data_IF_256205066703
#
_entry.id   IF_256205066703
#
_cell.length_a   1.000
_cell.length_b   1.000
_cell.length_c   1.000
_cell.angle_alpha   90.00
_cell.angle_beta   90.00
_cell.angle_gamma   90.00
#
_symmetry.space_group_name_H-M   'P 1'
#
loop_
_entity.id
_entity.type
_entity.pdbx_description
1 polymer ?
#
# COMPACT_ATOMS: atom_id res chain seq x y z
N UNK A 1 11.42 -22.71 19.07
CA UNK A 1 12.30 -21.05 19.13
C UNK A 1 11.63 -20.21 18.08
N UNK A 2 11.40 -18.82 18.15
CA UNK A 2 11.00 -18.15 17.46
C UNK A 2 11.08 -18.38 15.89
N UNK A 3 11.10 -18.44 15.11
CA UNK A 3 11.58 -18.40 13.44
C UNK A 3 11.81 -17.76 12.47
N UNK A 4 12.93 -17.19 12.52
CA UNK A 4 13.30 -16.19 11.91
C UNK A 4 12.67 -15.53 10.39
N UNK A 5 11.92 -14.82 10.41
CA UNK A 5 11.35 -13.90 9.35
C UNK A 5 11.62 -13.28 8.23
N UNK A 6 11.67 -14.20 7.18
CA UNK A 6 12.87 -13.82 6.39
C UNK A 6 11.45 -13.35 5.01
N UNK A 7 12.26 -12.46 4.08
CA UNK A 7 11.16 -11.93 3.11
C UNK A 7 11.25 -13.13 2.05
N UNK A 8 11.98 -14.44 1.38
CA UNK A 8 12.34 -15.03 1.06
C UNK A 8 11.45 -15.88 1.33
N UNK A 9 11.20 -16.41 2.74
CA UNK A 9 9.86 -17.33 3.44
C UNK A 9 8.26 -16.43 2.79
N UNK A 10 7.99 -15.25 3.06
CA UNK A 10 7.01 -14.80 2.61
C UNK A 10 6.70 -14.43 0.99
N UNK A 11 7.47 -14.30 0.35
CA UNK A 11 7.52 -14.52 -1.38
C UNK A 11 7.42 -15.66 -1.51
N UNK A 12 7.73 -16.88 -1.08
CA UNK A 12 7.87 -18.17 -1.26
C UNK A 12 6.30 -18.59 -0.94
N UNK A 13 5.70 -18.64 -0.03
CA UNK A 13 4.03 -18.48 0.87
C UNK A 13 3.31 -17.24 0.09
N UNK A 14 3.71 -16.26 -0.58
CA UNK A 14 2.84 -15.90 -1.36
C UNK A 14 2.92 -16.03 -3.01
N UNK A 15 3.51 -16.78 -3.54
CA UNK A 15 3.76 -17.29 -4.66
C UNK A 15 2.53 -18.37 -4.67
N UNK A 16 3.40 -19.46 -3.51
CA UNK A 16 2.61 -21.09 -3.77
C UNK A 16 1.05 -21.27 -3.15
N UNK A 17 0.54 -19.98 -2.41
CA UNK A 17 -0.82 -19.48 -1.93
C UNK A 17 -1.41 -18.98 -3.23
N UNK A 18 -0.77 -18.28 -4.08
CA UNK A 18 -1.72 -17.32 -4.91
C UNK A 18 -2.06 -16.36 -4.82
N UNK A 19 -1.29 -15.32 -3.72
CA UNK A 19 -1.17 -13.89 -3.23
C UNK A 19 -0.09 -13.14 -4.55
N UNK A 20 0.78 -13.30 -4.45
CA UNK A 20 1.43 -12.82 -6.13
C UNK A 20 2.50 -13.39 -6.65
N UNK A 21 2.29 -12.89 -7.92
CA UNK A 21 3.21 -13.77 -8.88
C UNK A 21 4.48 -12.98 -9.67
N UNK A 22 5.22 -13.20 -10.00
CA UNK A 22 6.18 -12.44 -11.00
C UNK A 22 5.12 -12.12 -12.47
N UNK A 23 5.46 -11.03 -12.64
CA UNK A 23 4.28 -10.29 -13.83
C UNK A 23 5.19 -10.81 -15.56
N UNK A 24 4.14 -11.45 -15.96
CA UNK A 24 4.78 -12.27 -16.97
C UNK A 24 5.37 -13.42 -17.05
N UNK A 25 5.33 -14.22 -16.06
CA UNK A 25 6.27 -15.30 -15.10
C UNK A 25 6.70 -16.16 -16.33
N UNK A 26 5.76 -16.55 -17.25
CA UNK A 26 5.71 -17.34 -18.53
C UNK A 26 7.10 -16.97 -19.53
N UNK A 27 7.17 -15.43 -19.57
CA UNK A 27 7.97 -14.94 -20.69
C UNK A 27 9.18 -14.48 -20.18
N UNK A 28 9.69 -15.05 -19.13
CA UNK A 28 10.86 -14.92 -18.28
C UNK A 28 10.20 -13.51 -17.13
N UNK A 29 9.40 -12.99 -16.75
CA UNK A 29 9.53 -12.22 -16.28
C UNK A 29 9.67 -10.37 -16.39
N UNK A 30 8.79 -9.65 -15.93
CA UNK A 30 9.16 -7.98 -16.57
C UNK A 30 9.47 -7.81 -14.72
N UNK A 31 10.84 -6.86 -15.22
CA UNK A 31 11.13 -6.99 -13.68
C UNK A 31 10.92 -5.74 -12.90
N UNK A 32 10.39 -5.53 -11.64
CA UNK A 32 9.68 -4.49 -10.88
C UNK A 32 7.91 -4.43 -11.28
N UNK A 33 7.27 -5.84 -12.16
CA UNK A 33 5.83 -5.49 -12.24
C UNK A 33 5.38 -7.29 -11.72
N UNK A 34 4.55 -6.96 -10.81
CA UNK A 34 3.86 -8.44 -10.36
C UNK A 34 2.18 -8.61 -10.37
N UNK A 35 1.33 -9.73 -10.13
CA UNK A 35 0.23 -9.83 -10.89
C UNK A 35 -0.89 -10.49 -9.06
N UNK A 36 -1.41 -9.92 -8.81
CA UNK A 36 -2.13 -10.63 -7.47
C UNK A 36 -2.68 -11.36 -8.22
N UNK A 37 -2.76 -12.71 -7.44
CA UNK A 37 -3.66 -13.99 -7.39
C UNK A 37 -4.52 -14.20 -6.75
N UNK A 38 -5.62 -15.09 -6.80
CA UNK A 38 -6.62 -15.30 -6.11
C UNK A 38 -6.77 -14.68 -4.88
N UNK A 39 -6.28 -14.94 -3.98
CA UNK A 39 -6.17 -14.52 -2.31
C UNK A 39 -5.53 -13.14 -2.69
N UNK A 40 -4.04 -12.93 -3.03
CA UNK A 40 -3.99 -11.25 -2.79
C UNK A 40 -4.90 -10.70 -3.75
N UNK A 41 -5.64 -10.54 -4.60
CA UNK A 41 -6.57 -9.14 -5.20
C UNK A 41 -7.75 -9.15 -4.01
N UNK A 42 -8.00 -10.14 -3.67
CA UNK A 42 -9.33 -10.31 -2.45
C UNK A 42 -8.51 -9.43 -1.00
N UNK A 43 -7.33 -9.50 -0.80
CA UNK A 43 -6.42 -8.92 0.26
C UNK A 43 -6.63 -7.53 0.19
N UNK A 44 -5.92 -6.84 -1.40
CA UNK A 44 -5.97 -6.31 -1.52
C UNK A 44 -6.73 -5.27 -1.87
N UNK A 45 -7.98 -6.17 -2.28
CA UNK A 45 -9.40 -5.18 -2.41
C UNK A 45 -9.87 -4.66 -1.06
N UNK A 46 -9.72 -6.06 0.21
CA UNK A 46 -10.56 -5.99 1.27
C UNK A 46 -9.86 -4.59 1.91
N UNK A 47 -8.18 -4.75 2.01
CA UNK A 47 -7.16 -3.13 2.30
C UNK A 47 -8.04 -2.24 1.73
N UNK A 48 -7.99 -2.04 0.20
CA UNK A 48 -8.73 -1.04 -0.12
C UNK A 48 -10.09 0.07 0.60
N UNK A 49 -10.67 -1.45 0.00
CA UNK A 49 -12.29 -1.50 0.97
C UNK A 49 -12.26 -0.54 2.28
N UNK A 50 -11.30 -1.31 3.48
CA UNK A 50 -11.34 -0.76 4.63
C UNK A 50 -11.06 0.60 4.64
N UNK A 51 -9.69 0.81 4.13
CA UNK A 51 -9.15 2.34 3.61
C UNK A 51 -10.57 3.07 3.43
N UNK A 52 -11.36 3.01 2.08
CA UNK A 52 -12.61 3.67 1.95
C UNK A 52 -13.24 3.65 2.60
N UNK A 53 -13.40 3.04 3.64
CA UNK A 53 -14.41 2.99 4.44
C UNK A 53 -13.63 3.78 5.89
N UNK A 54 -12.95 3.87 6.46
CA UNK A 54 -12.55 4.42 7.36
C UNK A 54 -12.19 6.03 6.74
N UNK A 55 -11.87 6.57 5.77
CA UNK A 55 -11.20 7.69 5.28
C UNK A 55 -12.22 8.37 4.98
N UNK A 56 -13.27 7.40 3.97
CA UNK A 56 -13.92 8.58 3.30
C UNK A 56 -15.76 8.16 3.70
N UNK A 57 -16.30 7.01 4.14
CA UNK A 57 -17.14 6.84 4.83
C UNK A 57 -17.67 7.37 6.12
N UNK A 58 -16.70 6.92 6.67
CA UNK A 58 -16.72 7.03 8.32
C UNK A 58 -16.36 8.47 8.85
N UNK A 59 -15.79 9.18 7.39
CA UNK A 59 -15.08 10.80 7.80
C UNK A 59 -16.44 11.70 7.52
N UNK A 60 -17.17 12.50 8.86
CA UNK A 60 -18.17 13.41 8.16
C UNK A 60 -17.12 14.63 7.02
N UNK A 61 -16.46 14.51 7.08
CA UNK A 61 -15.51 15.77 6.19
C UNK A 61 -15.15 15.15 4.68
N UNK A 62 -15.14 13.98 4.72
CA UNK A 62 -14.26 13.20 3.28
C UNK A 62 -15.13 13.16 2.14
N UNK A 63 -15.11 13.36 1.08
CA UNK A 63 -15.68 13.23 -0.03
C UNK A 63 -14.92 12.29 -1.17
N UNK A 64 -15.35 10.67 -2.12
CA UNK A 64 -14.04 10.40 -3.03
C UNK A 64 -14.71 10.81 -4.31
N UNK A 65 -13.69 10.33 -5.26
CA UNK A 65 -13.77 10.73 -6.73
C UNK A 65 -12.35 9.25 -7.45
N UNK A 66 -12.92 9.02 -8.46
CA UNK A 66 -11.82 9.02 -9.64
C UNK A 66 -11.54 9.71 -11.21
N UNK A 67 -10.37 9.73 -11.42
CA UNK A 67 -9.83 10.78 -11.84
C UNK A 67 -9.31 9.58 -12.89
N UNK A 68 -9.00 10.30 -14.07
CA UNK A 68 -8.46 9.40 -15.59
C UNK A 68 -7.13 9.64 -15.12
N UNK A 69 -5.75 8.70 -15.29
CA UNK A 69 -5.08 8.17 -15.73
C UNK A 69 -4.31 9.26 -16.16
N UNK A 70 -4.82 9.06 -17.59
CA UNK A 70 -4.42 10.30 -18.99
C UNK A 70 -4.39 11.69 -18.53
N UNK A 71 -3.71 12.64 -18.15
CA UNK A 71 -4.34 13.70 -18.24
C UNK A 71 -3.45 14.79 -18.98
N UNK A 72 -4.13 15.88 -19.17
CA UNK A 72 -3.12 17.10 -19.92
C UNK A 72 -1.59 17.54 -19.10
N UNK A 73 -1.18 17.45 -20.15
CA UNK A 73 0.46 17.27 -20.12
C UNK A 73 0.95 18.89 -19.28
N UNK A 74 0.10 19.62 -19.15
CA UNK A 74 0.01 20.99 -18.48
C UNK A 74 -0.05 20.78 -17.13
N UNK A 75 -0.79 19.29 -16.61
CA UNK A 75 -1.24 19.47 -15.61
C UNK A 75 0.54 18.85 -14.62
N UNK A 76 1.14 18.32 -15.33
CA UNK A 76 2.67 17.84 -15.01
C UNK A 76 3.43 18.83 -15.14
N UNK A 77 3.22 19.59 -16.13
CA UNK A 77 4.25 21.28 -15.92
C UNK A 77 3.77 21.92 -14.46
N UNK A 78 2.35 22.12 -14.29
CA UNK A 78 2.24 23.12 -13.79
C UNK A 78 2.66 22.24 -12.09
N UNK A 79 2.98 21.42 -12.20
CA UNK A 79 2.40 20.64 -10.55
C UNK A 79 4.45 20.51 -10.09
N UNK A 80 5.37 20.70 -11.44
CA UNK A 80 6.68 20.54 -11.60
C UNK A 80 7.27 19.18 -11.69
N UNK A 81 6.36 18.49 -12.16
CA UNK A 81 6.70 17.16 -12.43
C UNK A 81 7.74 16.74 -13.66
N UNK A 82 7.54 17.57 -14.66
CA UNK A 82 8.21 17.10 -16.07
C UNK A 82 9.63 18.05 -15.84
N UNK A 83 9.71 18.82 -14.90
CA UNK A 83 11.22 19.37 -14.67
C UNK A 83 11.77 18.61 -13.11
N UNK A 84 10.75 18.43 -12.38
CA UNK A 84 11.91 17.88 -10.95
C UNK A 84 11.52 16.33 -10.52
N UNK A 85 10.72 15.60 -11.34
CA UNK A 85 10.35 14.59 -10.95
C UNK A 85 11.22 13.11 -11.63
N UNK A 86 12.82 13.19 -11.06
CA UNK A 86 13.73 12.82 -11.74
C UNK A 86 14.50 11.72 -10.60
N UNK A 87 15.36 11.02 -10.62
CA UNK A 87 16.65 10.01 -10.04
C UNK A 87 17.47 10.68 -10.59
N UNK A 88 18.84 10.78 -9.27
CA UNK A 88 20.08 10.89 -9.61
C UNK A 88 20.80 9.63 -10.07
N UNK A 89 20.93 8.96 -11.60
CA UNK A 89 21.61 8.12 -11.97
C UNK A 89 22.79 7.79 -12.78
N UNK A 90 23.63 6.55 -12.56
CA UNK A 90 24.69 5.93 -12.54
C UNK A 90 24.82 5.25 -13.61
N UNK A 91 25.90 4.96 -14.19
CA UNK A 91 26.11 4.00 -14.87
C UNK A 91 27.40 2.86 -14.20
N UNK A 92 28.05 2.07 -14.09
CA UNK A 92 28.93 1.49 -14.34
C UNK A 92 29.74 1.15 -15.53
N UNK A 93 30.66 1.62 -15.91
CA UNK A 93 31.52 1.57 -17.27
C UNK A 93 32.52 0.21 -17.62
N UNK A 94 32.17 -0.49 -16.72
CA UNK A 94 32.75 -1.88 -16.64
C UNK A 94 31.55 -2.98 -16.93
N UNK A 95 30.42 -3.20 -16.01
CA UNK A 95 29.15 -4.20 -16.38
C UNK A 95 28.06 -3.09 -17.02
N UNK A 96 28.23 -1.65 -17.43
CA UNK A 96 26.82 -1.42 -17.61
C UNK A 96 25.68 -0.91 -16.86
N UNK A 97 25.30 -2.00 -15.89
CA UNK A 97 24.72 -1.69 -14.73
C UNK A 97 24.26 -0.57 -14.45
N UNK A 98 22.86 0.13 -14.01
CA UNK A 98 23.06 1.46 -13.86
C UNK A 98 21.68 1.07 -12.26
N UNK A 99 22.26 1.82 -11.40
CA UNK A 99 22.26 2.40 -10.18
C UNK A 99 21.81 3.76 -10.23
N UNK A 100 21.05 3.78 -8.97
CA UNK A 100 20.57 4.96 -8.31
C UNK A 100 21.33 5.87 -7.29
N UNK A 101 22.19 6.99 -7.44
CA UNK A 101 23.35 6.88 -6.59
C UNK A 101 22.74 7.45 -5.30
N UNK A 102 22.06 8.20 -5.01
CA UNK A 102 21.28 8.09 -4.00
C UNK A 102 21.35 7.10 -2.65
N UNK A 103 20.49 5.85 -3.80
CA UNK A 103 21.00 4.12 -3.05
C UNK A 103 21.76 3.68 -2.75
N UNK A 104 23.24 4.23 -3.93
CA UNK A 104 24.44 3.41 -3.56
C UNK A 104 24.99 3.88 -2.05
N UNK A 105 24.64 5.34 -1.97
CA UNK A 105 25.08 6.27 -1.15
C UNK A 105 24.61 5.70 0.62
N UNK A 106 23.23 5.64 0.53
CA UNK A 106 22.69 5.15 1.47
C UNK A 106 23.10 3.66 2.53
N UNK A 107 22.97 3.07 1.28
CA UNK A 107 23.40 1.17 1.38
C UNK A 107 24.98 1.44 1.93
N UNK A 108 25.38 2.30 1.16
CA UNK A 108 27.43 2.27 1.70
C UNK A 108 27.04 2.77 3.43
N UNK A 109 26.37 4.39 3.80
CA UNK A 109 26.20 3.95 4.89
C UNK A 109 25.36 3.51 6.20
N UNK A 110 24.56 2.48 5.73
CA UNK A 110 23.73 1.68 6.80
C UNK A 110 24.47 0.14 6.66
N UNK A 111 25.33 -0.56 5.97
CA UNK A 111 26.94 -1.10 5.81
C UNK A 111 27.97 -0.86 7.07
N UNK A 112 27.95 0.46 7.15
CA UNK A 112 29.39 1.06 7.74
C UNK A 112 28.64 1.61 9.22
N UNK A 113 27.16 1.02 9.53
CA UNK A 113 26.66 1.50 10.71
C UNK A 113 26.03 2.67 11.18
N UNK A 114 25.47 4.06 10.12
CA UNK A 114 24.96 4.92 10.25
C UNK A 114 23.35 4.12 10.27
N UNK A 115 22.80 4.50 11.15
CA UNK A 115 21.50 4.35 12.03
C UNK A 115 20.47 4.77 11.37
N UNK A 116 20.12 6.29 10.83
CA UNK A 116 19.59 6.95 9.79
C UNK A 116 20.36 7.09 8.76
N UNK A 117 20.92 6.30 7.34
CA UNK A 117 21.16 6.46 6.43
C UNK A 117 20.15 7.07 4.83
N UNK A 118 20.05 8.34 4.95
CA UNK A 118 19.21 9.48 3.77
C UNK A 118 20.20 9.93 3.10
N UNK A 119 20.30 9.49 1.64
CA UNK A 119 21.32 10.73 0.78
C UNK A 119 19.73 11.98 0.00
N UNK A 120 18.54 11.80 0.72
CA UNK A 120 17.69 12.43 -0.24
C UNK A 120 17.84 13.84 0.01
N UNK A 121 17.57 14.29 -0.94
CA UNK A 121 18.13 16.00 -1.40
C UNK A 121 19.44 16.50 -1.40
N UNK A 122 20.44 15.11 -1.57
CA UNK A 122 21.75 15.64 -1.66
C UNK A 122 22.00 16.06 -3.57
N UNK A 123 22.78 17.12 -3.47
CA UNK A 123 23.14 17.29 -4.99
C UNK A 123 24.08 16.52 -5.68
N UNK A 124 23.91 16.39 -7.04
CA UNK A 124 24.70 15.49 -7.62
C UNK A 124 26.57 15.27 -7.49
N UNK A 125 26.91 16.63 -7.04
CA UNK A 125 28.02 17.21 -6.82
C UNK A 125 28.43 16.00 -5.65
N UNK A 126 27.27 16.78 -4.27
CA UNK A 126 27.43 15.76 -2.90
C UNK A 126 27.66 13.99 -3.05
N UNK A 127 26.48 14.01 -4.47
CA UNK A 127 26.58 12.22 -4.30
C UNK A 127 27.84 11.67 -4.66
N UNK A 128 28.29 12.43 -6.07
CA UNK A 128 29.34 11.60 -6.68
C UNK A 128 30.70 12.11 -5.65
N UNK A 129 31.05 13.03 -4.95
CA UNK A 129 31.82 13.68 -4.36
C UNK A 129 32.44 12.29 -2.77
N UNK A 130 30.71 11.93 -2.49
CA UNK A 130 30.78 10.70 -1.61
C UNK A 130 31.09 9.48 -2.05
N UNK A 131 31.00 9.06 -2.91
CA UNK A 131 31.01 7.86 -3.60
C UNK A 131 32.97 7.69 -4.00
N UNK A 132 33.24 8.47 -4.47
CA UNK A 132 34.53 8.77 -4.78
C UNK A 132 35.34 9.19 -3.08
N UNK A 133 34.84 9.43 -2.43
CA UNK A 133 35.48 9.58 -0.94
C UNK A 133 35.75 8.08 -0.26
N UNK A 134 34.44 7.67 -0.51
CA UNK A 134 34.61 6.37 0.54
C UNK A 134 34.97 4.65 -0.43
N UNK A 135 35.25 5.13 -1.38
CA UNK A 135 35.66 4.67 -2.73
C UNK A 135 34.47 3.79 -3.12
N UNK A 136 33.20 3.82 -2.99
CA UNK A 136 32.31 2.84 -3.14
C UNK A 136 32.61 2.12 -4.46
N UNK A 137 32.30 0.36 -4.71
CA UNK A 137 32.07 -0.17 -5.87
C UNK A 137 30.97 -0.39 -5.88
N UNK A 138 30.86 -0.94 -7.39
CA UNK A 138 29.42 -1.58 -8.25
C UNK A 138 29.07 -2.89 -7.48
N UNK A 139 28.12 -2.59 -7.10
CA UNK A 139 27.16 -3.82 -6.38
C UNK A 139 27.60 -5.10 -7.42
N UNK A 140 27.73 -4.99 -8.70
CA UNK A 140 27.63 -6.23 -9.35
C UNK A 140 29.27 -6.62 -9.49
N UNK A 141 30.13 -5.62 -9.82
CA UNK A 141 31.43 -6.01 -10.58
C UNK A 141 32.56 -5.63 -9.75
N UNK A 142 32.14 -5.30 -8.52
CA UNK A 142 33.54 -4.48 -7.56
C UNK A 142 33.98 -3.12 -8.10
N UNK A 143 33.83 -2.88 -9.42
CA UNK A 143 34.84 -1.60 -10.10
C UNK A 143 34.53 -0.65 -9.35
N UNK A 144 35.18 0.12 -9.35
CA UNK A 144 35.22 1.54 -8.83
C UNK A 144 34.79 2.89 -10.22
N UNK A 145 34.96 2.53 -11.51
CA UNK A 145 34.15 3.00 -12.64
C UNK A 145 33.15 3.60 -12.80
N UNK A 146 32.75 4.47 -12.90
CA UNK A 146 31.23 5.00 -12.47
C UNK A 146 31.24 6.12 -13.61
N UNK A 147 29.99 6.25 -14.53
CA UNK A 147 29.76 7.70 -15.25
C UNK A 147 29.43 8.74 -14.27
N UNK A 148 29.58 9.95 -14.74
CA UNK A 148 28.81 11.06 -14.26
C UNK A 148 27.07 10.72 -13.73
N UNK A 149 26.39 11.64 -12.99
CA UNK A 149 24.97 10.97 -12.44
C UNK A 149 24.27 12.31 -13.28
N UNK A 150 23.22 11.85 -13.85
CA UNK A 150 22.21 12.13 -14.61
C UNK A 150 20.82 12.51 -14.04
N UNK A 151 20.32 13.46 -14.29
CA UNK A 151 18.67 13.06 -13.77
C UNK A 151 17.96 12.54 -14.96
N UNK A 152 17.26 11.51 -14.23
CA UNK A 152 15.78 10.44 -14.77
C UNK A 152 14.80 10.91 -14.73
N UNK A 153 13.73 11.50 -15.71
CA UNK A 153 12.95 11.55 -15.71
C UNK A 153 11.68 10.33 -15.70
N UNK A 154 11.19 10.55 -14.13
CA UNK A 154 10.72 8.74 -13.60
C UNK A 154 9.25 8.59 -14.12
N UNK A 155 8.19 9.91 -15.43
CA UNK A 155 7.37 9.59 -15.82
C UNK A 155 7.31 8.68 -16.71
N UNK A 156 6.13 7.88 -16.81
CA UNK A 156 5.76 6.95 -18.11
C UNK A 156 5.52 7.98 -19.59
N UNK A 157 6.14 7.76 -20.54
CA UNK A 157 5.86 8.90 -21.61
C UNK A 157 4.85 7.79 -22.66
N UNK A 158 3.63 8.50 -22.99
CA UNK A 158 3.12 8.08 -24.02
C UNK A 158 2.42 8.59 -25.10
N UNK A 159 1.93 8.54 -26.22
CA UNK A 159 1.56 9.58 -27.51
C UNK A 159 -0.15 9.02 -27.80
N UNK A 160 -0.45 10.50 -27.51
CA UNK A 160 -1.95 10.77 -28.12
C UNK A 160 -2.44 11.06 -29.43
N UNK A 161 -2.40 10.01 -30.11
CA UNK A 161 -2.96 9.79 -31.75
C UNK A 161 -1.62 9.09 -32.50
N UNK A 162 -1.95 9.25 -33.09
CA UNK A 162 -1.49 8.78 -34.46
C UNK A 162 0.11 8.52 -34.78
N UNK A 163 0.56 10.07 -34.53
CA UNK A 163 2.18 10.56 -34.75
C UNK A 163 2.56 10.54 -33.12
N UNK A 164 3.76 10.17 -33.47
CA UNK A 164 4.70 10.14 -32.11
C UNK A 164 5.72 11.62 -31.99
N UNK A 165 4.93 12.59 -32.02
CA UNK A 165 5.70 14.22 -31.69
C UNK A 165 5.36 14.23 -30.47
N UNK A 166 6.41 15.34 -30.48
CA UNK A 166 6.11 16.28 -28.67
C UNK A 166 5.21 17.23 -28.44
N UNK A 167 3.85 17.14 -29.88
CA UNK A 167 2.23 17.62 -29.01
C UNK A 167 1.73 16.76 -28.82
N UNK A 168 1.93 15.51 -29.24
CA UNK A 168 1.47 14.24 -28.79
C UNK A 168 1.50 13.68 -27.11
N UNK A 169 2.69 14.42 -26.75
CA UNK A 169 3.54 13.73 -25.63
C UNK A 169 2.34 13.65 -24.89
N UNK A 170 2.18 12.65 -23.95
CA UNK A 170 1.11 13.13 -22.74
C UNK A 170 2.23 11.62 -21.92
N UNK A 171 1.66 11.54 -20.24
CA UNK A 171 1.77 11.05 -19.48
C UNK A 171 1.19 9.93 -19.23
N UNK A 172 1.53 9.15 -18.70
CA UNK A 172 0.81 8.30 -17.27
C UNK A 172 1.34 8.75 -15.89
N UNK A 173 0.11 9.15 -15.20
CA UNK A 173 0.65 9.40 -14.18
C UNK A 173 1.07 9.02 -12.99
N UNK A 174 2.47 9.95 -12.45
CA UNK A 174 3.24 9.47 -11.02
C UNK A 174 2.49 9.15 -9.75
N UNK A 175 1.20 9.78 -9.27
CA UNK A 175 0.53 9.86 -8.06
C UNK A 175 -1.02 10.16 -8.82
N UNK A 176 -1.98 10.54 -7.57
CA UNK A 176 -3.02 10.41 -7.91
C UNK A 176 -3.65 11.95 -7.16
N UNK A 177 -3.18 12.70 -6.74
CA UNK A 177 -3.19 13.59 -6.10
C UNK A 177 -3.41 14.91 -7.05
N UNK A 178 -2.88 14.83 -8.25
CA UNK A 178 -3.19 16.15 -9.29
C UNK A 178 -4.25 15.87 -10.09
N UNK A 179 -5.11 14.73 -10.00
CA UNK A 179 -6.47 14.02 -10.56
C UNK A 179 -7.34 14.92 -9.33
N UNK A 180 -6.99 15.23 -7.92
CA UNK A 180 -7.68 15.51 -6.89
C UNK A 180 -8.03 17.12 -7.10
N UNK A 181 -6.54 17.79 -7.09
CA UNK A 181 -6.42 19.18 -7.55
C UNK A 181 -7.38 19.87 -8.31
N UNK A 182 -7.09 19.41 -9.05
CA UNK A 182 -7.66 20.04 -10.63
C UNK A 182 -9.39 19.58 -10.69
N UNK A 183 -9.98 19.25 -9.60
CA UNK A 183 -11.04 18.88 -9.36
C UNK A 183 -11.36 19.56 -8.26
N UNK A 184 -11.16 20.16 -7.40
CA UNK A 184 -10.94 20.72 -6.15
C UNK A 184 -12.53 21.33 -5.96
N UNK A 185 -12.03 22.70 -7.23
CA UNK A 185 -13.46 23.28 -7.53
C UNK A 185 -14.78 22.78 -7.81
N UNK A 186 -15.12 21.60 -8.60
CA UNK A 186 -15.34 20.92 -9.09
C UNK A 186 -16.67 20.22 -8.04
N UNK A 187 -15.76 19.68 -6.96
CA UNK A 187 -15.83 18.14 -5.69
C UNK A 187 -16.62 19.59 -4.78
N UNK A 188 -15.72 20.42 -4.62
CA UNK A 188 -16.16 21.58 -3.70
C UNK A 188 -17.77 21.83 -3.50
N UNK A 189 -17.88 22.43 -5.05
CA UNK A 189 -19.51 22.88 -5.34
C UNK A 189 -20.26 22.10 -5.19
N UNK A 190 -20.16 20.67 -6.11
CA UNK A 190 -21.17 19.46 -6.34
C UNK A 190 -21.65 18.71 -4.76
N UNK A 191 -20.91 18.82 -3.67
CA UNK A 191 -20.71 18.18 -2.56
C UNK A 191 -20.79 19.35 -1.51
N UNK A 192 -20.69 20.39 -2.14
CA UNK A 192 -21.66 21.27 -1.19
C UNK A 192 -20.43 21.52 -0.20
N UNK A 193 -19.31 20.89 -0.34
CA UNK A 193 -18.37 21.01 1.18
C UNK A 193 -18.10 22.44 1.43
N UNK A 194 -17.50 22.95 2.88
CA UNK A 194 -16.95 23.95 3.49
C UNK A 194 -15.39 23.27 3.83
N UNK A 195 -14.40 24.36 3.80
CA UNK A 195 -13.22 24.17 4.53
C UNK A 195 -13.93 23.66 6.42
N UNK A 196 -13.14 22.99 6.41
CA UNK A 196 -12.27 21.66 6.24
C UNK A 196 -12.87 20.48 5.94
N UNK A 197 -12.07 19.76 4.31
CA UNK A 197 -12.71 18.76 4.11
C UNK A 197 -11.36 17.97 3.15
N UNK A 198 -12.18 17.03 2.91
CA UNK A 198 -10.68 15.95 1.82
C UNK A 198 -11.46 15.81 1.04
N UNK A 199 -10.90 15.02 -0.06
CA UNK A 199 -11.24 14.48 -1.26
C UNK A 199 -10.26 12.92 -1.35
N UNK A 200 -10.96 12.00 -1.42
CA UNK A 200 -9.35 10.82 -1.30
C UNK A 200 -9.89 10.55 -2.58
N UNK A 201 -8.85 9.33 -2.90
CA UNK A 201 -8.67 8.57 -4.46
C UNK A 201 -8.35 7.33 -4.19
N UNK A 202 -8.88 6.28 -4.78
CA UNK A 202 -7.97 5.01 -4.45
C UNK A 202 -7.58 4.35 -6.60
N UNK A 203 -6.70 4.62 -7.07
CA UNK A 203 -6.21 4.25 -8.45
C UNK A 203 -4.59 3.56 -8.78
N UNK A 204 -4.35 3.84 -10.01
CA UNK A 204 -3.19 3.31 -10.54
C UNK A 204 -2.39 4.49 -10.66
N UNK A 205 -0.65 4.28 -10.23
CA UNK A 205 0.31 5.38 -10.19
C UNK A 205 1.32 4.60 -10.97
N UNK A 206 1.88 5.24 -12.22
CA UNK A 206 3.06 4.87 -12.50
C UNK A 206 4.32 5.42 -12.09
N UNK A 207 5.28 4.74 -12.17
CA UNK A 207 6.62 5.18 -12.27
C UNK A 207 8.05 4.51 -12.92
N UNK A 208 8.92 5.11 -12.98
CA UNK A 208 9.68 4.21 -14.19
C UNK A 208 10.72 3.58 -13.19
N UNK A 209 10.52 3.01 -12.45
CA UNK A 209 12.17 2.97 -11.71
C UNK A 209 12.45 1.77 -12.09
N UNK A 210 14.20 2.07 -12.07
CA UNK A 210 15.49 1.45 -12.18
C UNK A 210 15.82 0.65 -12.12
N UNK A 211 15.83 0.26 -10.38
CA UNK A 211 15.88 -0.36 -9.23
C UNK A 211 15.53 -1.79 -9.04
N UNK A 212 16.00 -2.56 -9.56
CA UNK A 212 15.19 -3.93 -8.74
C UNK A 212 14.98 -3.72 -6.92
N UNK A 213 13.49 -3.96 -6.82
CA UNK A 213 12.85 -3.70 -5.43
C UNK A 213 13.15 -5.20 -4.88
N UNK A 214 12.80 -5.19 -3.65
CA UNK A 214 12.45 -5.90 -2.56
C UNK A 214 10.40 -6.73 -3.01
N UNK A 215 10.52 -7.44 -3.60
CA UNK A 215 9.34 -7.97 -4.06
C UNK A 215 8.30 -6.55 -4.81
N UNK A 216 6.69 -6.23 -4.27
CA UNK A 216 5.70 -5.50 -4.15
C UNK A 216 6.17 -4.16 -4.09
N UNK A 217 7.54 -3.87 -2.99
CA UNK A 217 7.81 -2.87 -2.05
C UNK A 217 8.30 -1.86 -3.41
N UNK A 218 8.50 -1.93 -4.04
CA UNK A 218 9.00 -1.11 -5.65
C UNK A 218 8.58 -1.42 -6.98
N UNK A 219 7.79 -0.87 -7.46
CA UNK A 219 6.93 -1.69 -8.77
C UNK A 219 6.57 -0.41 -9.50
N UNK A 220 6.69 -0.66 -10.66
CA UNK A 220 6.32 0.41 -11.82
C UNK A 220 5.37 0.55 -12.11
N UNK A 221 4.68 0.06 -11.55
CA UNK A 221 2.45 0.08 -11.84
C UNK A 221 2.48 -0.30 -10.08
N UNK A 222 1.66 0.63 -9.93
CA UNK A 222 1.00 0.27 -8.23
C UNK A 222 -0.40 0.89 -8.44
N UNK A 223 -1.38 0.85 -7.19
CA UNK A 223 -1.94 1.44 -6.48
C UNK A 223 -2.27 2.24 -5.43
N UNK A 224 -2.48 3.58 -5.12
CA UNK A 224 -2.45 4.55 -4.00
C UNK A 224 -3.48 4.87 -3.38
N UNK A 225 -3.44 4.49 -2.52
CA UNK A 225 -4.70 5.55 -1.30
C UNK A 225 -4.31 6.67 -0.83
N UNK A 226 -4.98 8.12 -1.60
CA UNK A 226 -4.74 9.45 -1.09
C UNK A 226 -5.48 10.21 -0.70
N UNK A 227 -5.84 11.01 -0.19
CA UNK A 227 -6.35 12.03 0.36
C UNK A 227 -5.70 13.44 0.34
N UNK A 228 -6.68 14.39 -0.57
CA UNK A 228 -5.98 15.33 -0.24
C UNK A 228 -7.04 16.13 0.75
N UNK A 229 -6.32 16.77 2.33
CA UNK A 229 -7.43 17.51 3.15
C UNK A 229 -6.97 18.84 3.04
N UNK A 230 -8.37 19.51 2.74
CA UNK A 230 -7.88 21.22 2.46
C UNK A 230 -8.00 21.44 3.78
N UNK A 231 -7.51 22.53 4.19
CA UNK A 231 -7.73 22.97 5.88
C UNK A 231 -7.40 25.02 5.31
N UNK A 232 -8.14 25.73 6.85
CA UNK A 232 -7.71 27.18 6.59
C UNK A 232 -6.03 26.90 7.08
N UNK A 233 -5.43 27.66 6.41
CA UNK A 233 -3.68 28.53 6.63
C UNK A 233 -3.82 28.66 7.93
N UNK A 234 -3.03 28.07 8.79
CA UNK A 234 -2.46 28.14 10.05
C UNK A 234 -3.34 27.17 11.44
N UNK A 235 -3.97 26.18 10.66
CA UNK A 235 -4.79 25.29 10.93
C UNK A 235 -3.76 23.78 10.41
N UNK A 236 -2.86 24.46 9.68
CA UNK A 236 -2.75 22.86 9.03
C UNK A 236 -1.93 21.76 10.29
N UNK A 237 -1.00 22.48 10.71
CA UNK A 237 -0.25 21.65 11.78
C UNK A 237 -1.09 20.92 12.86
N UNK A 238 -2.47 21.35 13.13
CA UNK A 238 -3.28 20.28 14.03
C UNK A 238 -4.21 19.77 12.88
N UNK A 239 -4.15 19.62 12.04
CA UNK A 239 -4.85 18.76 10.67
C UNK A 239 -3.69 17.16 10.29
N UNK A 240 -2.41 18.10 10.10
CA UNK A 240 -1.04 17.09 10.14
C UNK A 240 -1.34 16.35 11.60
N UNK A 241 -1.21 16.34 12.26
CA UNK A 241 -1.18 15.81 14.04
C UNK A 241 -2.53 14.19 13.51
N UNK A 242 -3.58 14.75 13.27
CA UNK A 242 -4.89 14.81 13.48
C UNK A 242 -4.67 13.30 12.46
N UNK A 243 -4.40 13.47 11.14
CA UNK A 243 -4.15 12.97 10.28
C UNK A 243 -2.99 11.58 10.68
N UNK A 244 -2.25 11.92 11.27
CA UNK A 244 -1.29 11.15 11.42
C UNK A 244 -1.05 10.29 12.41
N UNK A 245 -2.09 10.12 13.30
CA UNK A 245 -3.01 9.66 14.82
C UNK A 245 -4.18 8.48 13.34
N UNK A 246 -4.86 9.37 12.78
CA UNK A 246 -5.89 8.41 11.63
C UNK A 246 -5.14 7.35 11.30
N UNK A 247 -3.85 7.93 10.60
CA UNK A 247 -2.96 6.88 9.86
C UNK A 247 -2.97 5.46 10.39
N UNK A 248 -2.06 5.94 11.73
CA UNK A 248 -1.44 5.00 12.93
C UNK A 248 -2.93 4.12 13.34
N UNK A 249 -3.93 5.00 13.81
CA UNK A 249 -4.90 3.68 13.86
C UNK A 249 -5.37 2.90 13.80
N UNK A 250 -5.44 3.28 11.76
CA UNK A 250 -5.80 2.03 10.83
C UNK A 250 -5.11 1.13 10.68
N UNK A 251 -3.73 1.14 10.85
CA UNK A 251 -2.38 -0.14 10.75
C UNK A 251 -2.59 -0.63 12.24
N UNK A 252 -2.74 -0.09 13.44
CA UNK A 252 -2.76 -1.02 14.62
C UNK A 252 -4.00 -2.03 14.57
N UNK A 253 -5.52 -1.16 14.25
CA UNK A 253 -6.75 -1.47 14.28
C UNK A 253 -6.90 -2.62 13.30
N UNK A 254 -6.47 -2.89 11.99
CA UNK A 254 -6.13 -3.98 11.32
C UNK A 254 -5.19 -5.09 11.53
N UNK A 255 -4.70 -4.61 12.76
CA UNK A 255 -3.48 -6.11 13.17
C UNK A 255 -1.99 -5.59 12.99
N UNK A 256 -1.30 -4.66 12.43
CA UNK A 256 0.16 -4.39 12.53
C UNK A 256 0.62 -4.19 14.00
N UNK A 257 1.34 -5.08 14.42
CA UNK A 257 1.76 -5.13 15.80
C UNK A 257 2.43 -3.41 15.73
N UNK A 258 2.34 -2.75 16.76
CA UNK A 258 3.08 -1.36 17.17
C UNK A 258 4.43 -1.59 16.97
N UNK A 259 5.23 -2.41 17.95
CA UNK A 259 6.80 -2.65 17.29
C UNK A 259 6.81 -2.53 15.98
N UNK A 260 6.17 -2.81 15.15
CA UNK A 260 6.65 -3.10 13.96
C UNK A 260 6.57 -1.73 13.18
N UNK A 261 6.20 -0.66 13.69
CA UNK A 261 6.31 0.79 13.36
C UNK A 261 6.60 1.59 13.61
N UNK A 262 6.58 2.92 13.14
CA UNK A 262 7.55 4.23 13.62
C UNK A 262 7.11 5.25 12.54
N UNK A 263 6.99 6.61 13.69
CA UNK A 263 6.89 7.66 13.21
C UNK A 263 8.06 8.46 12.66
N UNK A 264 8.53 8.92 11.41
CA UNK A 264 9.64 9.58 10.95
C UNK A 264 9.30 10.73 9.95
N UNK A 265 9.77 11.62 11.36
CA UNK A 265 9.65 13.15 10.67
C UNK A 265 11.09 13.32 9.95
N UNK A 266 10.87 14.46 8.53
CA UNK A 266 11.32 14.93 7.83
C UNK A 266 12.49 15.46 8.70
N UNK A 267 13.64 15.91 8.18
CA UNK A 267 14.36 16.78 8.61
C UNK A 267 14.05 18.08 7.52
N UNK A 268 14.70 19.48 7.61
CA UNK A 268 14.56 20.67 7.05
C UNK A 268 14.99 20.05 5.77
N UNK A 269 15.99 19.37 5.88
CA UNK A 269 16.64 19.60 4.54
C UNK A 269 16.24 18.39 3.23
N UNK A 270 15.09 17.30 4.27
CA UNK A 270 14.53 16.13 3.28
C UNK A 270 12.87 16.84 3.06
N UNK A 271 12.81 18.10 3.61
CA UNK A 271 10.71 18.48 2.92
C UNK A 271 11.37 18.89 1.74
N UNK A 272 10.41 18.62 1.19
CA UNK A 272 9.86 19.36 -0.37
C UNK A 272 9.97 20.81 0.07
N UNK A 273 10.37 21.66 -0.94
CA UNK A 273 10.31 23.31 -0.86
C UNK A 273 8.52 23.94 -0.78
N UNK A 274 7.86 22.81 -0.92
CA UNK A 274 6.48 23.55 -0.67
C UNK A 274 5.89 22.84 1.03
N UNK A 275 6.84 21.98 1.75
CA UNK A 275 6.41 21.42 2.79
C UNK A 275 6.35 22.28 4.04
N UNK A 276 5.49 22.07 5.19
CA UNK A 276 5.80 22.95 6.06
C UNK A 276 5.93 21.71 7.40
N UNK A 277 6.14 20.36 7.24
CA UNK A 277 5.97 19.34 8.09
C UNK A 277 5.58 18.06 6.82
N UNK A 278 6.44 16.94 6.92
CA UNK A 278 6.02 15.50 6.22
C UNK A 278 6.52 14.69 7.50
N UNK A 279 5.50 13.47 7.94
CA UNK A 279 6.25 12.47 8.76
C UNK A 279 5.85 11.10 7.77
N UNK A 280 6.68 10.12 7.90
CA UNK A 280 6.20 9.08 7.45
C UNK A 280 5.78 7.80 8.67
N UNK A 281 4.95 7.41 8.42
CA UNK A 281 4.76 5.48 8.94
C UNK A 281 6.11 5.12 8.47
N UNK A 282 7.04 4.70 8.85
CA UNK A 282 7.72 3.45 8.52
C UNK A 282 7.36 2.14 8.94
N UNK A 283 7.18 1.01 8.03
CA UNK A 283 7.36 -0.28 8.89
C UNK A 283 8.84 -0.89 8.47
N UNK A 284 8.81 -1.93 9.71
CA UNK A 284 10.04 -2.69 9.79
C UNK A 284 10.10 -4.29 8.89
N UNK A 285 10.73 -4.02 7.61
CA UNK A 285 10.64 -4.91 6.90
C UNK A 285 11.28 -5.95 7.21
N UNK A 286 11.64 -7.34 7.19
CA UNK A 286 12.50 -8.31 6.88
C UNK A 286 14.01 -7.88 6.54
N UNK A 287 14.14 -6.38 5.59
CA UNK A 287 15.13 -5.86 5.17
C UNK A 287 15.27 -4.63 5.79
N UNK A 288 14.76 -4.43 7.01
CA UNK A 288 14.74 -3.13 7.05
C UNK A 288 13.84 -2.06 6.99
N UNK A 289 14.03 -1.08 7.74
CA UNK A 289 12.61 0.02 7.92
C UNK A 289 12.89 0.11 6.56
N UNK A 290 11.36 0.85 6.34
CA UNK A 290 10.49 1.61 5.28
C UNK A 290 9.61 2.17 4.88
N UNK A 291 9.57 3.22 4.63
CA UNK A 291 8.79 4.38 4.58
C UNK A 291 6.99 3.65 3.84
N UNK A 292 6.00 3.78 4.55
CA UNK A 292 5.01 2.72 4.13
C UNK A 292 3.67 3.84 3.87
N UNK A 293 3.94 4.99 4.91
CA UNK A 293 2.57 6.00 4.79
C UNK A 293 3.19 7.07 4.87
N UNK A 294 3.21 8.10 3.93
CA UNK A 294 3.37 9.53 4.19
C UNK A 294 2.21 10.31 4.55
N UNK A 295 2.41 11.62 5.60
CA UNK A 295 2.08 12.52 5.80
C UNK A 295 2.07 13.71 5.50
N UNK A 296 2.22 14.48 4.66
CA UNK A 296 2.50 16.01 4.13
C UNK A 296 1.86 17.01 4.43
N UNK A 297 2.38 17.77 4.77
CA UNK A 297 1.08 19.49 4.79
C UNK A 297 1.75 20.68 3.72
N UNK A 298 1.54 20.30 2.46
CA UNK A 298 1.66 20.64 1.14
C UNK A 298 1.69 21.99 1.10
N UNK A 299 0.85 23.00 2.26
CA UNK A 299 0.68 24.23 2.46
C UNK A 299 -0.39 24.36 1.12
N UNK A 300 -0.67 25.53 0.62
CA UNK A 300 -1.07 26.24 -0.22
C UNK A 300 -0.87 26.13 -2.04
N UNK A 301 1.03 25.38 -1.86
CA UNK A 301 1.37 25.28 -3.37
C UNK A 301 0.34 24.38 -4.51
N UNK A 302 -0.02 23.45 -4.21
CA UNK A 302 -0.92 22.80 -5.46
C UNK A 302 -1.82 23.49 -6.26
N UNK A 303 -2.50 24.27 -5.36
CA UNK A 303 -3.57 25.24 -5.62
C UNK A 303 -3.43 26.50 -6.53
N UNK A 304 -1.92 26.66 -5.67
CA UNK A 304 -1.42 28.13 -6.31
C UNK A 304 -0.79 27.60 -7.82
N UNK A 305 -0.19 26.48 -7.79
CA UNK A 305 0.16 26.33 -9.08
C UNK A 305 -0.36 26.66 -10.27
N UNK A 306 -1.75 25.24 -9.96
CA UNK A 306 -2.81 25.40 -10.80
C UNK A 306 -3.32 26.24 -11.02
N UNK A 307 -3.31 27.24 -10.12
CA UNK A 307 -4.52 28.38 -10.29
C UNK A 307 -3.53 29.44 -11.42
N UNK A 308 -2.43 29.55 -11.22
CA UNK A 308 -1.30 30.22 -11.98
C UNK A 308 -1.05 29.96 -13.53
N UNK A 309 -1.05 28.25 -13.60
CA UNK A 309 -0.79 28.01 -15.00
C UNK A 309 -1.92 27.82 -15.47
N UNK A 310 -3.24 27.78 -15.18
CA UNK A 310 -4.48 27.57 -15.79
C UNK A 310 -5.40 28.92 -15.85
N UNK A 311 -5.07 29.83 -14.89
CA UNK A 311 -6.06 31.19 -14.91
C UNK A 311 -7.43 30.84 -14.26
N UNK A 312 -7.48 29.76 -13.74
CA UNK A 312 -8.70 29.71 -13.01
C UNK A 312 -8.19 29.74 -11.12
N UNK A 313 -9.30 30.58 -11.05
CA UNK A 313 -9.25 30.98 -9.62
C UNK A 313 -9.56 29.51 -8.74
N UNK A 314 -8.66 29.13 -7.67
CA UNK A 314 -8.55 28.14 -7.02
C UNK A 314 -8.80 28.11 -5.17
N UNK A 315 -8.92 30.00 -5.05
CA UNK A 315 -9.30 30.50 -3.37
C UNK A 315 -10.81 30.20 -3.20
N UNK A 316 -11.01 29.52 -1.87
CA UNK A 316 -11.71 29.61 -0.80
C UNK A 316 -12.30 31.14 -0.53
N UNK A 317 -13.76 30.92 -0.58
CA UNK A 317 -14.68 32.03 0.42
C UNK A 317 -14.99 31.44 1.30
N UNK A 318 -14.94 32.05 2.57
CA UNK A 318 -15.07 31.32 3.84
C UNK A 318 -16.58 32.19 3.87
N UNK A 319 -17.92 31.23 3.89
CA UNK A 319 -19.16 32.04 4.26
C UNK A 319 -19.03 32.42 5.83
N UNK A 320 -18.58 32.30 6.40
CA UNK A 320 -18.49 32.88 7.98
C UNK A 320 -18.18 34.04 8.04
N UNK A 321 -16.37 34.16 7.80
CA UNK A 321 -15.60 34.91 7.80
C UNK A 321 -15.69 36.18 7.02
N UNK A 322 -16.37 35.60 5.69
CA UNK A 322 -16.25 36.37 4.65
C UNK A 322 -14.29 36.25 3.88
N UNK A 323 -13.59 36.09 4.55
CA UNK A 323 -12.17 35.98 4.02
C UNK A 323 -11.80 34.65 2.71
N UNK A 324 -11.25 35.37 1.96
CA UNK A 324 -10.97 34.51 0.63
C UNK A 324 -9.55 34.30 0.91
N UNK A 325 -9.08 33.02 0.40
CA UNK A 325 -8.17 32.60 0.79
C UNK A 325 -7.42 31.09 -0.31
N UNK A 326 -6.46 30.74 -0.12
CA UNK A 326 -5.59 29.65 -0.86
C UNK A 326 -6.22 28.23 -0.34
N UNK A 327 -7.29 27.45 0.70
CA UNK A 327 -6.67 26.07 1.32
C UNK A 327 -5.34 26.10 1.49
N UNK A 328 -4.85 25.13 2.95
CA UNK A 328 -3.95 24.75 2.54
C UNK A 328 -4.00 22.83 2.87
N UNK A 329 -3.31 22.05 2.07
CA UNK A 329 -3.25 21.03 1.81
C UNK A 329 -2.53 19.85 2.84
N UNK A 330 -3.23 19.23 3.84
CA UNK A 330 -2.82 17.63 4.09
C UNK A 330 -2.78 16.92 3.65
N UNK A 331 -2.03 15.82 2.68
CA UNK A 331 -2.16 14.88 2.22
C UNK A 331 -1.64 13.80 2.96
N UNK A 332 -2.57 12.64 3.48
CA UNK A 332 -1.98 11.13 3.68
C UNK A 332 -1.86 9.99 2.42
N UNK A 333 -0.82 9.96 1.86
CA UNK A 333 -0.63 8.88 0.73
C UNK A 333 -0.18 7.94 1.17
N UNK A 334 -0.45 6.48 0.63
CA UNK A 334 -0.09 5.57 1.06
C UNK A 334 -0.13 4.47 -0.54
N UNK A 335 0.32 4.26 -0.42
CA UNK A 335 0.92 2.88 -1.82
C UNK A 335 -0.04 1.62 -1.43
N UNK A 336 -0.74 1.04 -1.86
CA UNK A 336 -1.51 0.13 -1.53
C UNK A 336 -0.86 -1.37 -1.76
N UNK A 337 -0.29 -1.18 -2.55
CA UNK A 337 0.54 -2.44 -2.58
C UNK A 337 1.63 -2.77 -1.62
N UNK A 338 2.45 -1.34 -1.01
CA UNK A 338 3.15 -1.43 -0.16
C UNK A 338 2.40 -1.49 1.32
N UNK A 339 0.60 -1.01 1.88
CA UNK A 339 0.49 -1.94 2.48
C UNK A 339 -0.11 -3.26 2.68
N UNK A 340 -0.33 -3.58 1.81
CA UNK A 340 -0.36 -5.27 1.22
C UNK A 340 0.63 -5.88 1.79
N UNK A 341 2.10 -5.47 1.53
CA UNK A 341 3.00 -6.00 1.80
C UNK A 341 3.30 -5.71 3.30
N UNK A 342 3.32 -4.91 3.72
CA UNK A 342 3.39 -4.70 5.33
C UNK A 342 2.13 -5.67 5.93
N UNK A 343 0.54 -6.08 5.56
CA UNK A 343 0.18 -6.59 6.06
C UNK A 343 0.56 -8.29 5.79
N UNK A 344 1.28 -8.21 4.60
CA UNK A 344 1.42 -9.68 4.55
C UNK A 344 2.68 -10.30 5.50
N UNK A 345 3.33 -9.44 5.31
CA UNK A 345 4.98 -9.77 6.48
C UNK A 345 4.11 -9.45 7.51
N UNK A 346 3.78 -9.00 8.81
CA UNK A 346 3.04 -8.66 9.60
C UNK A 346 2.34 -10.09 10.44
N UNK A 347 1.20 -10.35 9.43
CA UNK A 347 0.48 -12.07 9.97
C UNK A 347 0.83 -12.54 9.31
N UNK A 348 2.23 -13.09 8.42
CA UNK A 348 3.22 -14.24 8.61
C UNK A 348 3.72 -14.83 10.06
N UNK A 349 3.40 -16.04 10.23
CA UNK A 349 4.44 -16.66 11.61
C UNK A 349 4.45 -18.45 11.16
N UNK A 350 5.13 -19.08 11.79
CA UNK A 350 5.66 -20.32 11.82
C UNK A 350 5.86 -20.43 13.59
N UNK A 351 4.70 -21.67 13.66
CA UNK A 351 4.52 -22.37 14.92
C UNK A 351 4.70 -23.47 15.15
N UNK A 352 5.76 -23.63 16.54
CA UNK A 352 6.18 -25.07 16.71
C UNK A 352 4.76 -25.52 17.60
N UNK A 353 4.39 -26.98 17.06
CA UNK A 353 2.52 -27.37 17.71
C UNK A 353 3.64 -28.83 18.66
N UNK A 354 2.46 -29.20 19.52
CA UNK A 354 2.94 -30.20 20.47
C UNK A 354 2.86 -31.42 19.70
N UNK A 355 3.97 -32.13 20.08
CA UNK A 355 4.66 -33.19 18.84
C UNK A 355 5.65 -33.17 18.51
N UNK A 356 6.18 -31.49 18.23
CA UNK A 356 7.10 -31.31 16.86
C UNK A 356 6.69 -31.35 15.75
N UNK A 357 5.29 -31.26 15.57
CA UNK A 357 4.96 -30.65 14.05
C UNK A 357 5.05 -29.19 13.99
N UNK A 358 5.07 -28.50 12.88
CA UNK A 358 4.94 -27.21 12.84
C UNK A 358 3.57 -26.77 12.07
N UNK A 359 3.17 -24.88 12.00
CA UNK A 359 2.36 -24.61 10.89
C UNK A 359 2.85 -23.42 10.25
N UNK A 360 2.67 -23.16 9.27
CA UNK A 360 2.80 -21.97 8.92
C UNK A 360 0.81 -21.19 8.92
N UNK A 361 0.69 -19.82 9.35
CA UNK A 361 -0.17 -18.90 9.81
C UNK A 361 -0.11 -18.00 9.55
N UNK A 362 -0.98 -17.26 8.66
CA UNK A 362 -1.52 -15.77 8.38
C UNK A 362 -1.96 -15.35 9.43
N UNK A 363 -1.81 -14.32 10.08
CA UNK A 363 -3.15 -13.79 11.50
C UNK A 363 -3.33 -12.44 10.64
N UNK A 364 -4.26 -12.20 9.58
CA UNK A 364 -5.14 -11.60 9.54
C UNK A 364 -5.88 -10.95 10.33
N UNK A 365 -6.37 -9.88 10.40
CA UNK A 365 -7.47 -9.23 11.02
C UNK A 365 -8.59 -9.93 9.98
N UNK A 366 -9.58 -10.47 10.92
CA UNK A 366 -10.81 -10.36 9.14
C UNK A 366 -11.59 -9.77 8.61
N UNK A 367 -11.10 -8.29 8.79
CA UNK A 367 -11.57 -7.24 8.14
C UNK A 367 -10.79 -7.52 6.84
N UNK A 368 -9.66 -7.95 6.78
CA UNK A 368 -8.50 -7.53 5.60
C UNK A 368 -8.45 -9.19 4.92
N UNK A 369 -8.53 -10.28 5.83
CA UNK A 369 -8.35 -11.92 5.41
C UNK A 369 -9.23 -12.15 3.86
N UNK A 370 -7.95 -12.50 3.19
CA UNK A 370 -9.31 -12.55 1.50
C UNK A 370 -10.25 -13.82 1.24
N UNK A 371 -10.26 -15.30 2.81
CA UNK A 371 -11.55 -15.93 2.68
C UNK A 371 -11.92 -15.34 4.48
N UNK A 372 -12.89 -15.48 4.85
CA UNK A 372 -13.50 -15.11 5.58
C UNK A 372 -13.78 -16.09 6.66
N UNK A 373 -14.29 -17.38 5.91
CA UNK A 373 -14.80 -18.69 6.62
C UNK A 373 -14.45 -19.99 5.60
N UNK A 374 -14.01 -20.89 6.01
CA UNK A 374 -14.08 -22.07 5.26
C UNK A 374 -14.92 -23.20 5.71
N UNK A 375 -15.77 -23.61 5.17
CA UNK A 375 -16.74 -24.75 5.11
C UNK A 375 -16.20 -25.69 5.13
N UNK A 376 -16.02 -26.47 5.74
CA UNK A 376 -15.63 -28.24 5.73
C UNK A 376 -16.16 -29.35 6.16
N UNK A 377 -17.37 -30.28 5.68
CA UNK A 377 -17.29 -31.32 5.58
C UNK A 377 -16.36 -32.55 6.44
N UNK A 378 -16.58 -32.83 7.33
CA UNK A 378 -15.94 -34.10 8.39
C UNK A 378 -15.52 -34.89 7.41
N UNK A 379 -16.75 -35.67 6.59
CA UNK A 379 -16.18 -36.55 5.44
C UNK A 379 -17.60 -36.14 4.19
N UNK A 380 -17.49 -36.95 3.29
CA UNK A 380 -18.11 -36.37 2.07
C UNK A 380 -19.08 -36.69 1.99
N UNK A 381 -19.42 -37.86 3.18
CA UNK A 381 -21.09 -37.67 3.28
C UNK A 381 -22.16 -36.77 3.87
N UNK A 382 -21.53 -35.75 4.21
CA UNK A 382 -21.87 -34.13 5.16
C UNK A 382 -21.34 -33.32 3.67
N UNK A 383 -21.38 -33.44 2.64
CA UNK A 383 -20.90 -32.54 1.53
C UNK A 383 -22.12 -31.87 1.41
N UNK A 384 -23.45 -32.24 1.13
CA UNK A 384 -25.07 -31.89 0.80
C UNK A 384 -25.09 -30.91 1.87
N UNK A 385 -25.12 -30.98 3.22
CA UNK A 385 -25.19 -29.98 4.41
C UNK A 385 -24.03 -29.00 4.38
N UNK A 386 -23.37 -29.42 3.68
CA UNK A 386 -21.69 -28.36 3.79
C UNK A 386 -22.19 -27.31 2.89
N UNK A 387 -22.45 -27.72 1.53
CA UNK A 387 -22.59 -27.10 0.51
C UNK A 387 -24.14 -26.15 0.80
N UNK A 388 -25.34 -26.48 1.56
CA UNK A 388 -26.27 -25.64 1.85
C UNK A 388 -25.59 -24.69 3.11
N UNK A 389 -25.13 -24.84 3.63
CA UNK A 389 -24.28 -23.95 5.03
C UNK A 389 -23.48 -22.80 3.93
N UNK A 390 -22.50 -23.52 3.21
CA UNK A 390 -21.74 -22.20 2.01
C UNK A 390 -22.42 -21.74 1.05
N UNK A 391 -23.52 -22.23 0.34
CA UNK A 391 -24.40 -21.15 -0.32
C UNK A 391 -24.82 -20.44 0.34
N UNK A 392 -25.73 -20.29 1.66
CA UNK A 392 -26.22 -19.56 2.69
C UNK A 392 -25.33 -18.69 2.37
N UNK A 393 -24.00 -18.60 3.29
CA UNK A 393 -23.10 -17.14 3.65
C UNK A 393 -22.43 -16.98 2.70
N UNK A 394 -21.74 -17.34 1.43
CA UNK A 394 -21.17 -16.51 0.13
C UNK A 394 -21.99 -16.10 -0.59
N UNK A 395 -23.17 -15.61 0.02
CA UNK A 395 -24.34 -14.38 -0.44
C UNK A 395 -23.60 -13.08 0.39
N UNK A 396 -23.02 -13.00 1.38
CA UNK A 396 -22.50 -11.99 2.14
C UNK A 396 -21.24 -11.84 2.25
N UNK A 397 -20.74 -13.00 2.29
CA UNK A 397 -18.98 -13.11 2.35
C UNK A 397 -17.84 -13.80 1.40
N UNK A 398 -16.69 -13.53 1.64
CA UNK A 398 -15.90 -14.37 0.62
C UNK A 398 -15.89 -15.90 1.52
N UNK A 399 -16.77 -16.37 1.39
CA UNK A 399 -16.35 -17.78 1.66
C UNK A 399 -15.63 -18.91 0.91
N UNK A 400 -14.60 -20.30 1.18
CA UNK A 400 -14.38 -21.00 0.63
C UNK A 400 -15.03 -22.35 1.09
N UNK A 401 -15.28 -23.13 0.15
CA UNK A 401 -15.12 -24.98 0.44
C UNK A 401 -14.50 -25.89 0.12
N UNK A 402 -14.47 -26.78 0.93
CA UNK A 402 -13.49 -27.66 0.63
C UNK A 402 -13.36 -29.27 1.38
N UNK A 403 -13.70 -30.39 0.42
CA UNK A 403 -13.97 -31.44 1.21
C UNK A 403 -12.78 -32.37 0.74
N UNK A 404 -11.39 -31.58 -0.20
CA UNK A 404 -10.25 -32.95 -0.18
C UNK A 404 -9.05 -33.14 0.48
N UNK A 405 -9.54 -33.92 1.17
CA UNK A 405 -8.20 -34.67 2.18
C UNK A 405 -8.37 -34.66 3.49
N UNK A 406 -7.80 -34.82 4.36
CA UNK A 406 -7.99 -35.08 5.89
C UNK A 406 -8.57 -33.87 6.48
N UNK A 407 -9.47 -33.74 7.36
CA UNK A 407 -10.01 -32.35 8.10
C UNK A 407 -8.76 -31.42 8.52
N UNK A 408 -7.48 -31.98 9.13
CA UNK A 408 -6.54 -31.70 9.31
C UNK A 408 -5.43 -30.48 8.10
N UNK A 409 -5.65 -31.22 7.48
CA UNK A 409 -5.04 -31.07 6.15
C UNK A 409 -5.45 -29.62 5.20
N UNK A 410 -6.76 -29.68 5.46
CA UNK A 410 -8.31 -28.53 5.09
C UNK A 410 -7.64 -27.38 6.20
N UNK A 411 -7.73 -27.34 7.38
CA UNK A 411 -7.36 -26.65 7.78
C UNK A 411 -5.83 -25.86 8.28
N UNK A 412 -4.61 -26.78 7.70
CA UNK A 412 -3.34 -26.25 7.16
C UNK A 412 -3.34 -25.27 6.07
N UNK A 413 -4.29 -25.23 5.02
CA UNK A 413 -4.16 -25.04 4.29
C UNK A 413 -4.94 -23.51 4.11
N UNK A 414 -6.19 -23.30 5.55
CA UNK A 414 -6.66 -22.07 5.46
C UNK A 414 -6.20 -21.43 6.50
N UNK A 415 -5.19 -22.18 7.32
CA UNK A 415 -4.08 -21.19 8.46
C UNK A 415 -3.38 -20.58 7.50
N UNK A 416 -2.36 -20.96 6.33
CA UNK A 416 -1.37 -20.76 5.09
C UNK A 416 -2.41 -19.03 4.86
N UNK A 417 -3.66 -19.73 4.05
CA UNK A 417 -4.45 -18.48 3.10
C UNK A 417 -4.89 -17.32 4.64
N UNK A 418 -4.61 -17.56 5.45
CA UNK A 418 -5.22 -16.48 6.76
C UNK A 418 -6.74 -16.43 7.03
N UNK A 419 -7.15 -17.42 6.63
CA UNK A 419 -9.28 -17.61 6.97
C UNK A 419 -8.82 -17.75 8.12
N UNK A 420 -10.31 -16.92 8.72
CA UNK A 420 -10.16 -16.74 10.54
C UNK A 420 -11.01 -17.79 11.34
N UNK A 421 -11.87 -18.10 10.11
CA UNK A 421 -12.77 -19.29 10.67
C UNK A 421 -12.75 -20.67 9.88
N UNK A 422 -12.85 -21.83 10.55
CA UNK A 422 -12.97 -22.63 9.96
C UNK A 422 -14.06 -23.59 10.36
N UNK A 423 -15.03 -23.34 9.74
CA UNK A 423 -16.85 -24.27 9.52
C UNK A 423 -16.81 -25.54 9.35
N UNK A 424 -16.80 -26.49 10.34
CA UNK A 424 -16.93 -28.32 10.31
C UNK A 424 -18.41 -28.59 10.24
N UNK A 425 -18.50 -29.29 9.26
CA UNK A 425 -19.74 -29.61 9.39
C UNK A 425 -19.70 -31.49 9.92
N UNK A 426 -20.22 -31.63 11.09
CA UNK A 426 -20.19 -32.92 11.29
C UNK A 426 -21.38 -34.10 11.67
N UNK A 427 -21.60 -35.15 11.73
CA UNK A 427 -22.57 -35.77 11.92
C UNK A 427 -23.74 -35.38 12.79
N UNK A 428 -23.54 -34.89 14.22
CA UNK A 428 -24.09 -33.88 15.10
C UNK A 428 -25.00 -33.05 14.45
N UNK A 429 -24.25 -32.36 13.41
CA UNK A 429 -24.84 -31.24 12.67
C UNK A 429 -26.67 -31.60 11.93
N UNK A 430 -26.57 -32.31 11.83
CA UNK A 430 -27.90 -33.63 10.81
C UNK A 430 -28.73 -33.61 11.95
N UNK A 431 -28.47 -33.47 13.35
CA UNK A 431 -29.23 -33.84 14.25
C UNK A 431 -29.84 -32.35 15.13
N UNK A 432 -28.68 -31.43 14.86
CA UNK A 432 -29.20 -30.28 16.05
C UNK A 432 -28.79 -29.41 15.19
N UNK A 433 -28.19 -28.78 14.27
CA UNK A 433 -27.93 -27.87 12.93
C UNK A 433 -27.13 -26.74 14.08
N UNK A 434 -25.82 -27.56 14.69
CA UNK A 434 -24.96 -27.03 14.80
C UNK A 434 -23.80 -27.49 14.95
N UNK A 435 -22.81 -26.71 14.01
CA UNK A 435 -21.24 -26.79 13.65
C UNK A 435 -20.32 -26.32 14.65
N UNK A 436 -18.87 -26.70 14.45
CA UNK A 436 -18.29 -26.75 14.80
C UNK A 436 -17.39 -25.59 14.08
N UNK A 437 -17.03 -24.19 15.08
CA UNK A 437 -16.42 -23.24 14.47
C UNK A 437 -14.71 -23.09 15.47
N UNK A 438 -13.45 -23.43 14.40
CA UNK A 438 -12.22 -23.00 14.66
C UNK A 438 -11.74 -22.06 14.34
N UNK A 439 -11.58 -21.47 15.10
CA UNK A 439 -10.66 -19.96 15.53
C UNK A 439 -8.95 -20.60 14.78
N UNK A 440 -8.73 -19.33 14.00
CA UNK A 440 -6.86 -19.76 13.05
C UNK A 440 -6.21 -19.74 14.34
N UNK A 441 -5.94 -18.71 14.94
CA UNK A 441 -5.06 -18.06 16.20
C UNK A 441 -5.00 -19.08 17.22
N UNK A 442 -6.35 -19.36 17.93
CA UNK A 442 -6.41 -19.97 18.74
C UNK A 442 -6.22 -21.73 18.94
N UNK A 443 -6.35 -21.86 17.33
CA UNK A 443 -6.85 -23.04 17.32
C UNK A 443 -8.22 -24.09 17.58
N UNK A 444 -8.55 -23.13 19.33
CA UNK A 444 -9.81 -23.54 19.43
C UNK A 444 -11.06 -23.61 18.66
N UNK A 445 -11.39 -24.90 19.22
CA UNK A 445 -13.30 -25.48 18.60
C UNK A 445 -14.27 -25.17 19.34
N UNK A 446 -15.29 -24.57 19.40
CA UNK A 446 -16.52 -24.18 19.85
C UNK A 446 -17.55 -24.37 19.23
N UNK A 447 -18.88 -24.95 19.61
CA UNK A 447 -20.22 -25.26 18.67
C UNK A 447 -21.22 -24.22 18.61
N UNK A 448 -21.42 -23.65 17.90
CA UNK A 448 -22.52 -22.83 17.75
C UNK A 448 -24.04 -22.82 16.76
N UNK A 449 -25.13 -22.53 16.36
CA UNK A 449 -25.97 -23.02 15.42
C UNK A 449 -25.41 -22.57 14.06
N UNK A 450 -26.15 -22.73 13.16
CA UNK A 450 -25.53 -22.32 11.78
C UNK A 450 -26.15 -20.97 11.52
N UNK A 451 -27.58 -20.55 11.90
CA UNK A 451 -28.10 -19.14 11.96
C UNK A 451 -27.21 -17.76 12.69
N UNK A 452 -26.73 -18.21 13.52
CA UNK A 452 -25.66 -17.62 13.96
C UNK A 452 -24.59 -16.99 13.46
N UNK A 453 -24.09 -17.84 12.71
CA UNK A 453 -22.24 -17.76 11.71
C UNK A 453 -22.63 -16.39 10.95
N UNK A 454 -23.51 -16.41 10.60
CA UNK A 454 -23.64 -14.87 9.94
C UNK A 454 -23.09 -13.48 10.72
N UNK A 455 -24.08 -13.34 11.62
CA UNK A 455 -24.00 -12.72 12.27
C UNK A 455 -22.58 -12.52 13.21
N UNK A 456 -22.20 -13.70 13.28
CA UNK A 456 -21.21 -13.60 14.45
C UNK A 456 -19.26 -13.83 13.49
N UNK A 457 -19.51 -13.83 12.15
CA UNK A 457 -18.24 -13.47 10.98
C UNK A 457 -18.35 -12.02 11.38
N UNK A 458 -19.84 -11.12 10.96
CA UNK A 458 -19.87 -9.96 10.35
C UNK A 458 -19.22 -8.94 11.82
N UNK A 459 -19.93 -9.72 13.13
CA UNK A 459 -18.92 -8.98 14.19
C UNK A 459 -17.51 -8.91 14.57
N UNK A 460 -17.10 -9.89 14.21
CA UNK A 460 -15.51 -10.17 14.07
C UNK A 460 -15.01 -9.68 12.81
N UNK A 461 -15.37 -8.98 11.85
CA UNK A 461 -14.53 -8.36 10.62
C UNK A 461 -15.25 -6.39 11.35
N UNK A 462 -15.69 -6.03 12.21
CA UNK A 462 -15.76 -4.59 12.72
C UNK A 462 -13.99 -4.68 13.10
N UNK A 463 -13.05 -3.26 12.90
CA UNK A 463 -12.05 -2.66 13.15
C UNK A 463 -11.97 -1.09 13.30
#
# INVERSE_FOLDING_TARGET
MAVEKTMDKVVALAKSRGFVYPGSEIYGGLANTWDYGPLGVELKNNVKKAWWQKFIHESKHNVGIDSAILMNSEVWVASGHVGNFTDPLMDCKECKSRFRADKIVEEHMTKNGVEKASADGWSNEKLKQYIVDNEIECPNCGKKNFTDIRQFNLMFKTYQGVTEDSKSEIHLRPETAQGIFVNFKNVQRTSRKKVPFGIGQIGKSFRNEITPGNFTFRTREFEQMELEFFCKPGTDLEWHSYWKEQCWNFLLNLGIEEKNIRFRDHDKEELSHYSNATSDIEYLFPFGWGELWGVADRTDYDLTQHQNHSGKDMSYLDPVTHEKYIPYCIEPSVGADRAVLAFLVDAYDEEELEGGDSRTVMHFHPAIAPVKAAILPLTKKLSEKAEEVYDELRKDFNVEYDEAGSIGKRYRRQDEAGTPYCITIDFDTLEDNTVTVRDRDTMEQFRMKVDELKKFIKEKMEF
#
